data_IF_148305992611
#
_entry.id   IF_148305992611
#
_cell.length_a   1.000
_cell.length_b   1.000
_cell.length_c   1.000
_cell.angle_alpha   90.00
_cell.angle_beta   90.00
_cell.angle_gamma   90.00
#
_symmetry.space_group_name_H-M   'P 1'
#
loop_
_entity.id
_entity.type
_entity.pdbx_description
1 polymer ?
#
# COMPACT_ATOMS: atom_id res chain seq x y z
N UNK A 1 -26.92 -2.41 -39.97
CA UNK A 1 -26.70 -3.35 -38.61
C UNK A 1 -25.59 -3.73 -38.11
N UNK A 2 -24.76 -3.90 -39.10
CA UNK A 2 -23.44 -3.98 -38.51
C UNK A 2 -22.40 -2.96 -38.61
N UNK A 3 -22.83 -2.06 -38.55
CA UNK A 3 -22.07 -0.98 -38.32
C UNK A 3 -22.36 -0.07 -36.75
N UNK A 4 -23.62 -0.82 -36.46
CA UNK A 4 -24.04 -0.25 -34.86
C UNK A 4 -23.15 -1.27 -33.69
N UNK A 5 -23.33 -2.90 -34.37
CA UNK A 5 -23.07 -3.68 -33.59
C UNK A 5 -21.07 -3.45 -33.55
N UNK A 6 -20.51 -3.02 -34.14
CA UNK A 6 -18.75 -2.60 -34.17
C UNK A 6 -19.20 -1.20 -32.93
N UNK A 7 -19.53 -0.55 -33.37
CA UNK A 7 -19.64 0.85 -32.66
C UNK A 7 -19.70 0.14 -31.48
N UNK A 8 -20.83 -0.18 -30.94
CA UNK A 8 -21.24 -0.75 -29.61
C UNK A 8 -20.33 -1.58 -28.42
N UNK A 9 -19.40 -2.68 -29.94
CA UNK A 9 -18.70 -3.47 -29.46
C UNK A 9 -17.04 -2.66 -29.22
N UNK A 10 -17.17 -1.01 -29.83
CA UNK A 10 -15.86 -0.38 -29.46
C UNK A 10 -15.96 0.46 -28.43
N UNK A 11 -17.49 0.74 -28.22
CA UNK A 11 -18.06 1.48 -26.84
C UNK A 11 -17.37 0.90 -25.65
N UNK A 12 -17.90 -0.53 -25.54
CA UNK A 12 -17.97 -1.68 -24.21
C UNK A 12 -16.53 -1.59 -24.21
N UNK A 13 -15.52 -1.96 -25.46
CA UNK A 13 -14.17 -2.03 -25.07
C UNK A 13 -12.89 -0.98 -24.61
N UNK A 14 -13.76 0.51 -24.56
CA UNK A 14 -13.44 1.52 -24.33
C UNK A 14 -14.19 1.62 -22.99
N UNK A 15 -15.20 1.63 -22.81
CA UNK A 15 -15.43 1.48 -21.32
C UNK A 15 -15.41 0.27 -20.03
N UNK A 16 -14.66 -0.60 -20.75
CA UNK A 16 -14.00 -1.83 -20.00
C UNK A 16 -12.46 -1.19 -19.86
N UNK A 17 -12.25 -0.65 -20.26
CA UNK A 17 -10.65 -0.08 -20.53
C UNK A 17 -10.61 1.14 -19.76
N UNK A 18 -11.84 1.83 -19.43
CA UNK A 18 -11.65 3.15 -18.84
C UNK A 18 -12.29 2.34 -17.38
N UNK A 19 -13.20 1.54 -16.93
CA UNK A 19 -13.06 1.01 -15.83
C UNK A 19 -11.78 0.39 -15.59
N UNK A 20 -11.60 -0.42 -16.11
CA UNK A 20 -9.92 -1.31 -15.50
C UNK A 20 -8.82 -0.41 -15.13
N UNK A 21 -8.75 1.14 -15.87
CA UNK A 21 -7.53 1.84 -15.68
C UNK A 21 -8.32 2.87 -14.94
N UNK A 22 -9.17 3.17 -14.61
CA UNK A 22 -9.70 4.55 -13.47
C UNK A 22 -11.00 3.98 -12.97
N UNK A 23 -11.04 3.44 -12.67
CA UNK A 23 -12.15 2.99 -12.07
C UNK A 23 -12.42 1.37 -11.42
N UNK A 24 -11.50 0.61 -12.12
CA UNK A 24 -11.28 -0.96 -11.60
C UNK A 24 -10.92 -0.98 -10.34
N UNK A 25 -11.08 -1.93 -9.52
CA UNK A 25 -11.40 -2.12 -8.13
C UNK A 25 -10.68 -1.58 -7.14
N UNK A 26 -10.71 0.01 -7.26
CA UNK A 26 -10.76 0.43 -6.48
C UNK A 26 -10.89 0.62 -5.25
N UNK A 27 -10.51 0.39 -4.11
CA UNK A 27 -10.91 0.60 -2.94
C UNK A 27 -12.11 -0.23 -2.32
N UNK A 28 -11.20 -2.05 -1.72
CA UNK A 28 -11.44 -2.38 -0.52
C UNK A 28 -10.22 -1.07 -0.21
N UNK A 29 -10.97 -0.54 1.28
CA UNK A 29 -10.09 -0.04 2.27
C UNK A 29 -8.99 -1.50 2.76
N UNK A 30 -8.14 -1.25 2.34
CA UNK A 30 -7.22 -1.69 3.05
C UNK A 30 -6.91 -2.01 4.54
N UNK A 31 -7.24 -2.79 5.32
CA UNK A 31 -7.25 -2.40 6.71
C UNK A 31 -5.18 -2.53 7.29
N UNK A 32 -4.73 -1.61 7.15
CA UNK A 32 -3.90 -1.36 6.96
C UNK A 32 -3.01 -2.34 7.85
N UNK A 33 -3.80 -2.49 9.34
CA UNK A 33 -3.27 -3.70 10.24
C UNK A 33 -2.87 -5.61 9.65
N UNK A 34 -3.29 -5.47 8.69
CA UNK A 34 -3.01 -6.62 7.97
C UNK A 34 -1.63 -6.56 7.06
N UNK A 35 -1.46 -5.94 6.39
CA UNK A 35 -0.35 -5.59 5.27
C UNK A 35 1.49 -5.22 6.69
N UNK A 36 1.18 -4.46 7.84
CA UNK A 36 1.85 -3.76 8.81
C UNK A 36 1.53 -4.17 10.30
N UNK A 37 3.14 -4.08 10.81
CA UNK A 37 2.49 -4.40 12.67
C UNK A 37 3.21 -2.58 12.46
N UNK A 38 2.75 -2.30 14.18
CA UNK A 38 3.35 -1.26 15.01
C UNK A 38 4.34 -2.16 16.20
N UNK A 39 5.56 -2.00 15.61
CA UNK A 39 6.35 -2.50 17.00
C UNK A 39 6.62 -1.37 17.81
N UNK A 40 7.08 -1.74 19.20
CA UNK A 40 7.07 -1.55 19.86
C UNK A 40 8.66 -1.18 20.12
N UNK A 41 9.36 -0.13 20.59
CA UNK A 41 11.15 0.08 20.17
C UNK A 41 11.86 -0.90 21.05
N UNK A 42 11.24 -1.95 22.10
CA UNK A 42 11.91 -2.66 22.89
C UNK A 42 11.62 -4.11 21.92
N UNK A 43 11.16 -4.56 20.96
CA UNK A 43 11.39 -6.00 20.54
C UNK A 43 11.69 -5.96 19.12
N UNK A 44 12.15 -4.80 18.77
CA UNK A 44 12.77 -4.38 17.31
C UNK A 44 14.04 -4.81 17.11
N UNK A 45 14.81 -5.43 17.92
CA UNK A 45 16.00 -5.85 18.07
C UNK A 45 17.11 -6.61 17.05
N UNK A 46 15.91 -7.50 15.81
CA UNK A 46 17.22 -8.88 15.01
C UNK A 46 16.27 -8.31 13.73
N UNK A 47 15.45 -7.48 13.78
CA UNK A 47 14.87 -8.16 12.02
C UNK A 47 15.31 -6.52 11.49
N UNK A 48 16.24 -5.28 11.68
CA UNK A 48 16.43 -4.27 11.24
C UNK A 48 17.94 -3.96 11.89
N UNK A 49 18.66 -4.14 11.33
CA UNK A 49 20.07 -3.64 11.54
C UNK A 49 20.45 -2.22 11.54
N UNK A 50 19.48 -1.58 9.83
CA UNK A 50 20.67 -0.76 9.24
C UNK A 50 18.95 -0.20 8.60
N UNK A 51 18.07 0.02 9.37
CA UNK A 51 16.45 0.94 8.77
C UNK A 51 16.52 1.86 9.36
N UNK A 52 17.15 3.03 10.00
CA UNK A 52 17.35 3.99 10.81
C UNK A 52 16.36 5.01 10.47
N UNK A 53 16.02 5.46 8.67
CA UNK A 53 15.49 6.62 8.26
C UNK A 53 14.45 5.77 7.54
N UNK A 54 13.42 6.61 7.78
CA UNK A 54 12.57 6.73 6.50
C UNK A 54 12.93 6.95 5.15
N UNK A 55 12.65 6.22 4.26
CA UNK A 55 13.12 6.41 2.90
C UNK A 55 11.75 7.54 2.22
N UNK A 56 10.55 7.84 2.60
CA UNK A 56 9.59 8.17 2.06
C UNK A 56 10.47 9.65 2.34
N UNK A 57 9.83 10.41 3.65
CA UNK A 57 10.20 11.81 4.01
C UNK A 57 11.99 12.23 4.29
N UNK A 58 12.88 11.26 4.57
CA UNK A 58 13.90 11.05 4.62
C UNK A 58 14.49 11.37 5.96
N UNK A 59 13.41 11.78 6.92
CA UNK A 59 13.40 11.74 8.40
C UNK A 59 14.13 10.63 9.43
N UNK A 60 14.72 10.61 10.19
CA UNK A 60 14.84 9.65 11.21
C UNK A 60 13.54 8.63 11.85
N UNK A 61 13.47 7.38 12.26
CA UNK A 61 12.50 7.09 12.92
C UNK A 61 12.60 6.93 13.99
N UNK A 62 13.16 7.69 14.82
CA UNK A 62 13.32 7.68 16.36
C UNK A 62 12.39 8.45 16.93
N UNK A 63 11.75 7.61 18.37
CA UNK A 63 10.72 8.78 19.06
C UNK A 63 10.78 10.10 20.08
N UNK A 64 12.06 10.63 19.56
CA UNK A 64 12.36 11.66 20.12
C UNK A 64 11.30 13.44 20.11
N UNK A 65 10.93 13.15 18.61
CA UNK A 65 9.74 14.77 18.67
C UNK A 65 8.57 13.61 19.70
N UNK A 66 8.13 13.98 20.51
CA UNK A 66 7.17 14.00 20.89
C UNK A 66 6.08 14.72 20.49
N UNK A 67 5.17 14.32 20.39
CA UNK A 67 4.08 15.01 19.26
C UNK A 67 4.22 15.01 17.54
N UNK A 68 3.05 13.82 17.59
CA UNK A 68 2.24 14.41 16.44
C UNK A 68 2.91 13.00 15.08
N UNK A 69 3.57 12.82 14.98
CA UNK A 69 4.34 11.85 13.57
C UNK A 69 3.99 10.19 13.94
N UNK A 70 2.55 10.04 13.96
CA UNK A 70 2.48 8.48 13.33
C UNK A 70 3.13 7.42 13.72
N UNK A 71 2.70 6.25 14.81
CA UNK A 71 3.83 4.74 15.38
C UNK A 71 4.30 4.53 13.95
N UNK A 72 5.65 3.48 14.31
CA UNK A 72 6.54 3.43 13.01
C UNK A 72 5.98 2.19 12.93
N UNK A 73 5.76 1.79 11.32
CA UNK A 73 5.27 0.84 10.82
C UNK A 73 6.37 -0.33 10.49
N UNK A 74 6.03 -1.64 10.40
CA UNK A 74 6.68 -2.89 9.75
C UNK A 74 6.07 -2.86 8.97
N UNK A 75 6.79 -3.30 7.52
CA UNK A 75 6.12 -4.22 6.83
C UNK A 75 6.48 -5.67 6.74
N UNK A 76 5.45 -6.81 7.04
CA UNK A 76 5.29 -8.13 7.27
C UNK A 76 6.19 -9.27 6.23
N UNK A 77 6.45 -8.82 5.43
CA UNK A 77 6.34 -9.67 4.15
C UNK A 77 7.81 -9.31 4.13
N UNK A 78 8.49 -7.76 4.28
CA UNK A 78 10.34 -7.46 3.97
C UNK A 78 10.92 -7.33 5.64
N UNK A 79 10.09 -6.76 6.43
CA UNK A 79 10.70 -6.23 7.73
C UNK A 79 11.13 -4.91 7.65
N UNK A 80 10.73 -4.19 6.50
CA UNK A 80 11.53 -2.68 6.25
C UNK A 80 10.41 -1.85 7.30
N UNK A 81 10.64 -0.58 7.89
CA UNK A 81 10.27 0.32 8.53
C UNK A 81 9.99 1.73 7.74
N UNK A 82 8.99 2.55 8.54
CA UNK A 82 8.43 3.77 8.09
C UNK A 82 7.73 4.33 8.87
N UNK A 83 7.64 5.52 8.60
CA UNK A 83 6.51 6.01 9.40
C UNK A 83 5.43 5.97 9.11
N UNK A 84 4.31 5.57 9.91
CA UNK A 84 2.52 5.18 9.74
C UNK A 84 2.04 6.21 8.66
N UNK A 85 2.47 7.37 8.46
CA UNK A 85 1.72 8.62 7.87
C UNK A 85 2.31 8.38 6.20
N UNK A 86 3.28 8.33 6.32
CA UNK A 86 4.31 8.39 4.86
C UNK A 86 3.67 6.85 4.52
N UNK A 87 4.00 5.79 5.42
CA UNK A 87 3.45 4.43 4.27
C UNK A 87 1.80 4.79 4.04
N UNK A 88 1.01 5.36 4.75
CA UNK A 88 -0.27 5.81 4.26
C UNK A 88 -0.74 6.44 3.18
N UNK A 89 0.16 7.66 3.03
CA UNK A 89 0.37 8.20 1.61
C UNK A 89 0.78 7.11 0.49
N UNK A 90 1.60 6.47 0.65
CA UNK A 90 2.26 5.79 -0.08
C UNK A 90 1.03 4.99 -0.78
N UNK A 91 0.14 4.58 0.07
CA UNK A 91 -0.69 3.21 0.02
C UNK A 91 -2.11 4.29 -1.06
N UNK A 92 -2.17 5.33 -0.37
CA UNK A 92 -3.19 6.40 -0.91
C UNK A 92 -2.92 6.30 -2.47
N UNK A 93 -1.98 6.37 -2.57
CA UNK A 93 -1.39 7.00 -4.00
C UNK A 93 -1.41 5.91 -4.86
N UNK A 94 -1.82 4.83 -4.35
CA UNK A 94 -2.01 3.43 -5.15
C UNK A 94 -0.80 2.44 -5.67
N UNK A 95 0.03 2.76 -4.70
CA UNK A 95 1.54 1.95 -4.75
C UNK A 95 1.60 0.82 -3.55
N UNK A 96 1.32 0.01 -4.07
CA UNK A 96 1.63 -1.25 -2.86
C UNK A 96 2.09 -1.90 -3.16
N UNK A 97 4.05 -1.43 -3.21
CA UNK A 97 4.90 -2.00 -3.30
C UNK A 97 5.76 -1.42 -1.84
N UNK A 98 6.66 -2.24 -1.22
CA UNK A 98 7.84 -1.85 -0.29
C UNK A 98 8.73 -0.46 -1.73
N UNK A 99 8.84 0.92 -0.46
CA UNK A 99 9.97 1.69 -1.43
C UNK A 99 11.17 0.74 -1.12
N UNK A 100 11.44 0.24 -0.53
CA UNK A 100 13.10 -0.59 -0.37
C UNK A 100 13.42 -1.76 -1.21
N UNK A 101 12.58 -2.40 -1.09
CA UNK A 101 12.64 -3.63 -1.46
C UNK A 101 11.63 -4.44 -2.97
N UNK A 102 10.44 -3.29 -3.15
CA UNK A 102 9.57 -3.29 -4.45
C UNK A 102 8.71 -5.09 -4.08
N UNK A 103 8.83 -5.43 -3.10
CA UNK A 103 8.08 -6.57 -2.70
C UNK A 103 6.87 -5.83 -2.72
N UNK A 104 6.05 -6.16 -3.64
CA UNK A 104 4.57 -6.27 -3.39
C UNK A 104 3.56 -6.78 -2.72
N UNK A 105 2.99 -6.01 -1.54
CA UNK A 105 1.95 -6.38 -0.52
C UNK A 105 1.37 -7.21 -0.78
N UNK A 106 1.28 -8.86 -0.79
CA UNK A 106 0.52 -9.59 -0.96
C UNK A 106 -1.30 -9.73 -0.37
N UNK A 107 -2.21 -9.22 -1.03
CA UNK A 107 -3.24 -8.87 -0.35
C UNK A 107 -3.59 -10.52 -0.28
N UNK A 108 -4.10 -11.25 0.81
CA UNK A 108 -5.29 -11.97 0.55
C UNK A 108 -6.75 -11.32 0.79
N UNK A 109 -7.23 -11.65 -1.21
CA UNK A 109 -8.59 -11.48 -0.82
C UNK A 109 -9.24 -12.58 -0.49
N UNK A 110 -9.57 -12.65 1.24
CA UNK A 110 -10.16 -13.66 1.11
C UNK A 110 -12.03 -12.83 0.94
N UNK A 111 -12.56 -13.63 0.02
CA UNK A 111 -13.78 -13.60 -0.75
C UNK A 111 -14.51 -14.63 0.58
N UNK A 112 -14.92 -13.56 1.43
CA UNK A 112 -16.36 -13.87 1.82
C UNK A 112 -17.20 -13.80 1.19
N UNK A 113 -17.71 -14.69 0.72
CA UNK A 113 -18.89 -14.80 -0.07
C UNK A 113 -19.68 -15.17 1.06
N UNK A 114 -21.03 -14.26 1.00
CA UNK A 114 -22.06 -14.58 2.04
C UNK A 114 -23.25 -14.77 0.89
#
# INVERSE_FOLDING_TARGET
MFTLTILFYIALRALNYYYRHYIGPSFRPVDLEEVVVSLDAQKTKEVTKNCTNCVICMEKLDDNNKEEYECKWIVKQCGHKFHGACLRKWFNIGKLNCPICRISYAFRITLRVI
#
